data_IF_090517186834
#
_entry.id   IF_090517186834
#
_cell.length_a   1.000
_cell.length_b   1.000
_cell.length_c   1.000
_cell.angle_alpha   90.00
_cell.angle_beta   90.00
_cell.angle_gamma   90.00
#
_symmetry.space_group_name_H-M   'P 1'
#
loop_
_entity.id
_entity.type
_entity.pdbx_description
1 polymer ?
#
# COMPACT_ATOMS: atom_id res chain seq x y z
N UNK A 1 -16.51 -9.81 2.13
CA UNK A 1 -15.95 -9.57 0.69
C UNK A 1 -15.05 -9.54 0.59
N UNK A 2 -14.48 -10.03 -0.61
CA UNK A 2 -13.12 -9.90 -1.09
C UNK A 2 -12.69 -8.67 -1.92
N UNK A 3 -11.51 -7.96 -1.32
CA UNK A 3 -11.58 -6.66 -1.91
C UNK A 3 -10.41 -6.89 -2.78
N UNK A 4 -10.40 -6.45 -3.94
CA UNK A 4 -9.83 -6.73 -5.50
C UNK A 4 -8.64 -5.15 -5.95
N UNK A 5 -7.83 -5.97 -6.80
CA UNK A 5 -7.24 -4.51 -7.27
C UNK A 5 -8.13 -3.38 -8.02
N UNK A 6 -9.19 -3.93 -8.28
CA UNK A 6 -10.36 -2.92 -9.18
C UNK A 6 -10.64 -1.96 -7.88
N UNK A 7 -10.73 -2.55 -6.38
CA UNK A 7 -11.29 -1.80 -5.56
C UNK A 7 -10.55 -0.61 -5.01
N UNK A 8 -9.19 -0.72 -5.30
CA UNK A 8 -7.95 0.10 -5.11
C UNK A 8 -7.81 0.97 -6.13
N UNK A 9 -8.03 2.23 -5.51
CA UNK A 9 -7.81 3.29 -6.66
C UNK A 9 -6.44 4.52 -6.58
N UNK A 10 -5.62 4.49 -7.37
CA UNK A 10 -3.90 5.05 -7.18
C UNK A 10 -3.97 6.28 -7.70
N UNK A 11 -3.84 7.00 -6.56
CA UNK A 11 -4.03 7.85 -6.77
C UNK A 11 -2.65 8.81 -7.53
N UNK A 12 -1.34 7.79 -7.37
CA UNK A 12 -0.30 9.05 -7.93
C UNK A 12 0.66 8.18 -7.16
N UNK A 13 2.11 9.19 -6.89
CA UNK A 13 2.97 9.48 -5.93
C UNK A 13 2.96 10.90 -5.67
N UNK A 14 3.39 11.05 -4.78
CA UNK A 14 3.88 12.22 -3.89
C UNK A 14 5.32 12.20 -3.60
N UNK A 15 6.39 12.68 -3.63
CA UNK A 15 7.34 12.95 -3.33
C UNK A 15 7.96 11.68 -2.82
N UNK A 16 7.71 10.67 -3.76
CA UNK A 16 8.53 9.15 -3.97
C UNK A 16 7.31 8.85 -3.20
N UNK A 17 6.08 9.24 -2.19
CA UNK A 17 5.75 7.47 -1.40
C UNK A 17 4.03 7.87 -2.60
N UNK A 18 3.81 6.95 -3.03
CA UNK A 18 2.95 6.37 -3.38
C UNK A 18 1.37 5.91 -2.36
N UNK A 19 0.68 6.68 -2.97
CA UNK A 19 -0.87 6.72 -2.73
C UNK A 19 -1.66 5.94 -3.40
N UNK A 20 -3.05 4.56 -2.33
CA UNK A 20 -3.71 4.42 -2.89
C UNK A 20 -5.10 4.85 -2.45
N UNK A 21 -6.22 5.05 -2.72
CA UNK A 21 -7.58 4.56 -1.75
C UNK A 21 -8.18 3.94 -2.32
N UNK A 22 -9.24 3.28 -1.67
CA UNK A 22 -10.19 2.27 -1.42
C UNK A 22 -11.11 3.17 -1.78
N UNK A 23 -12.24 2.39 -2.05
CA UNK A 23 -13.78 2.78 -2.26
C UNK A 23 -14.41 3.08 -0.83
N UNK A 24 -13.54 2.31 0.15
CA UNK A 24 -14.63 2.48 1.48
C UNK A 24 -14.21 3.71 2.19
N UNK A 25 -13.07 4.24 1.53
CA UNK A 25 -12.50 5.93 1.97
C UNK A 25 -11.30 5.61 2.72
N UNK A 26 -10.62 4.57 2.76
CA UNK A 26 -9.11 4.43 3.81
C UNK A 26 -8.05 4.57 2.28
N UNK A 27 -7.39 5.51 2.91
CA UNK A 27 -5.93 5.74 2.09
C UNK A 27 -4.79 5.09 2.29
N UNK A 28 -3.84 4.71 1.74
CA UNK A 28 -2.46 3.71 1.93
C UNK A 28 -1.85 4.40 1.34
N UNK A 29 -0.64 4.42 2.31
CA UNK A 29 0.44 4.87 1.69
C UNK A 29 1.60 4.14 1.67
N UNK A 30 2.86 4.18 0.44
CA UNK A 30 4.00 3.18 0.82
C UNK A 30 4.97 4.24 0.06
N UNK A 31 6.01 4.10 0.26
CA UNK A 31 7.63 4.51 -0.33
C UNK A 31 8.84 3.33 -0.59
N UNK A 32 9.21 3.08 -1.80
CA UNK A 32 10.16 2.18 -1.83
C UNK A 32 11.23 2.13 -0.77
N UNK A 33 11.22 2.39 -0.35
CA UNK A 33 12.20 2.61 1.06
C UNK A 33 11.40 1.82 2.72
N UNK A 34 10.30 2.13 2.23
CA UNK A 34 9.35 1.36 3.20
C UNK A 34 9.30 -0.34 2.94
N UNK A 35 9.36 -1.14 4.24
CA UNK A 35 8.81 -2.41 3.94
C UNK A 35 7.61 -2.63 4.45
N UNK A 36 7.26 -1.88 4.38
CA UNK A 36 5.38 -1.58 4.91
C UNK A 36 4.55 -0.52 4.66
N UNK A 37 3.15 -0.86 4.39
CA UNK A 37 1.86 0.11 4.16
C UNK A 37 1.59 0.91 4.98
N UNK A 38 1.55 2.16 5.07
CA UNK A 38 1.05 3.25 5.90
C UNK A 38 -0.26 3.59 5.73
N UNK A 39 -1.49 4.33 6.76
CA UNK A 39 -1.98 4.78 6.58
C UNK A 39 -1.79 6.16 6.37
N UNK A 40 -0.94 7.07 6.46
CA UNK A 40 -0.54 8.60 6.28
C UNK A 40 1.12 8.34 5.29
N UNK A 41 0.79 9.49 5.00
CA UNK A 41 2.43 10.23 4.20
C UNK A 41 3.21 9.83 5.30
N UNK A 42 3.27 10.13 6.10
CA UNK A 42 4.99 9.62 6.98
C UNK A 42 5.71 8.29 7.60
N UNK A 43 4.62 7.34 7.13
CA UNK A 43 4.76 6.13 6.87
C UNK A 43 4.75 5.27 8.43
N UNK A 44 4.65 6.57 9.55
CA UNK A 44 4.94 6.00 11.12
C UNK A 44 3.71 5.16 12.10
N UNK A 45 2.53 4.77 11.06
CA UNK A 45 1.68 4.09 11.42
C UNK A 45 1.13 2.46 10.08
N UNK A 46 2.75 2.08 10.57
CA UNK A 46 2.85 0.67 9.88
C UNK A 46 1.57 -0.32 10.04
N UNK A 47 0.41 -0.58 8.77
CA UNK A 47 -0.17 -1.57 9.13
C UNK A 47 -0.16 -2.89 8.91
N UNK A 48 1.00 -2.80 7.52
CA UNK A 48 1.46 -4.51 7.00
C UNK A 48 2.59 -4.85 6.23
N UNK A 49 2.84 -5.62 6.37
CA UNK A 49 4.65 -5.87 5.69
C UNK A 49 4.22 -6.27 4.46
N UNK A 50 5.07 -5.57 4.15
CA UNK A 50 5.55 -5.71 1.87
C UNK A 50 6.55 -7.09 2.29
N UNK A 51 6.51 -8.22 1.79
CA UNK A 51 6.85 -9.50 1.69
C UNK A 51 7.36 -9.48 0.26
N UNK A 52 8.62 -8.61 0.42
CA UNK A 52 10.19 -8.95 -0.61
C UNK A 52 10.61 -9.93 -0.86
N UNK A 53 10.87 -11.17 -1.65
CA UNK A 53 11.51 -12.17 -1.82
C UNK A 53 12.89 -11.84 -2.04
N UNK A 54 13.22 -10.97 -3.11
CA UNK A 54 14.69 -10.38 -2.92
C UNK A 54 14.68 -8.85 -3.68
N UNK A 55 15.94 -8.23 -3.14
CA UNK A 55 15.64 -6.69 -3.92
C UNK A 55 14.96 -5.63 -2.96
N UNK A 56 14.57 -4.46 -3.85
CA UNK A 56 13.97 -3.40 -3.73
C UNK A 56 12.53 -4.17 -3.57
N UNK A 57 11.28 -3.27 -2.59
CA UNK A 57 9.88 -3.41 -2.43
C UNK A 57 9.84 -2.37 -3.89
N UNK A 58 8.28 -3.38 -5.07
CA UNK A 58 7.99 -2.87 -5.73
C UNK A 58 6.63 -1.91 -5.51
N UNK A 59 6.00 -1.34 -6.30
CA UNK A 59 5.11 -0.78 -6.19
C UNK A 59 3.66 -2.04 -6.47
N UNK A 60 3.92 -3.01 -7.21
CA UNK A 60 2.72 -3.88 -7.14
C UNK A 60 3.03 -4.87 -5.81
N UNK A 61 4.02 -5.03 -5.42
CA UNK A 61 4.43 -5.65 -3.95
C UNK A 61 3.74 -5.23 -2.71
N UNK A 62 3.33 -3.74 -2.99
CA UNK A 62 2.73 -2.72 -1.75
C UNK A 62 1.23 -2.70 -2.27
N UNK A 63 1.04 -3.15 -3.71
CA UNK A 63 -0.62 -2.88 -4.15
C UNK A 63 -1.23 -4.36 -3.19
N UNK A 64 -0.13 -5.48 -3.61
CA UNK A 64 -0.52 -7.06 -2.71
C UNK A 64 -0.27 -6.96 -1.13
N UNK A 65 -0.07 -6.19 -0.53
CA UNK A 65 0.30 -5.94 0.75
C UNK A 65 -0.97 -4.95 0.81
N UNK A 66 -1.80 -4.22 0.62
CA UNK A 66 -3.00 -3.55 0.61
C UNK A 66 -3.95 -4.65 0.88
N UNK A 67 -3.69 -5.40 -0.71
CA UNK A 67 -5.12 -6.06 -0.21
C UNK A 67 -5.22 -7.12 0.35
N UNK A 68 -3.92 -7.45 1.03
CA UNK A 68 -3.58 -9.01 1.77
C UNK A 68 -4.43 -8.00 3.47
N UNK A 69 -3.86 -6.98 3.49
CA UNK A 69 -4.56 -6.33 4.84
C UNK A 69 -6.29 -6.06 4.46
N UNK A 70 -6.55 -5.44 3.65
CA UNK A 70 -7.82 -5.56 3.23
C UNK A 70 -8.82 -7.25 3.30
N UNK A 71 -7.79 -8.26 2.78
CA UNK A 71 -8.85 -9.00 2.78
C UNK A 71 -8.89 -10.38 4.07
N UNK A 72 -7.90 -9.40 5.01
CA UNK A 72 -7.86 -10.11 6.64
C UNK A 72 -8.75 -10.53 7.33
#
# INVERSE_FOLDING_TARGET
>A
MKVNTSDLIYQGEKAGVHNWDTFSGTSFYWHPDWLHIAEDMTGHKALEKIDIPQGEATKADAEKAILKHLNK
#
